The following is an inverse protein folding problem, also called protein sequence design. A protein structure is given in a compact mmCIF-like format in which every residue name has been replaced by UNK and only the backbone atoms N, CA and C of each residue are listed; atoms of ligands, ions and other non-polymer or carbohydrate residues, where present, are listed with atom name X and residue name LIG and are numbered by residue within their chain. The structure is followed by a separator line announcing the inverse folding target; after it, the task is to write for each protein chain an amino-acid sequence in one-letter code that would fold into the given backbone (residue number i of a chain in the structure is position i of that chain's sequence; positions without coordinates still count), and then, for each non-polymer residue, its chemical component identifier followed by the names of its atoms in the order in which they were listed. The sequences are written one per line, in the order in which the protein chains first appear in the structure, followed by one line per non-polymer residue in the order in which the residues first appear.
data_IF_711699830986
#
_entry.id   IF_711699830986
#
_cell.length_a   1.000
_cell.length_b   1.000
_cell.length_c   1.000
_cell.angle_alpha   90.00
_cell.angle_beta   90.00
_cell.angle_gamma   90.00
#
_symmetry.space_group_name_H-M   'P 1'
#
loop_
_entity.id
_entity.type
_entity.pdbx_description
1 polymer ?
#
# COMPACT_ATOMS: atom_id res chain seq x y z
N UNK A 1 15.94 16.01 13.88
CA UNK A 1 16.30 15.29 12.39
C UNK A 1 14.82 14.97 12.58
N UNK A 2 14.22 14.44 11.37
CA UNK A 2 12.89 14.04 10.78
C UNK A 2 13.68 12.99 10.18
N UNK A 3 12.80 11.77 10.46
CA UNK A 3 12.44 10.34 10.04
C UNK A 3 11.01 10.04 8.93
N UNK A 4 11.10 10.26 7.84
CA UNK A 4 9.54 10.27 7.33
C UNK A 4 9.87 8.61 6.44
N UNK A 5 8.72 7.38 6.84
CA UNK A 5 8.37 6.62 6.85
C UNK A 5 7.71 6.44 4.89
N UNK A 6 8.11 6.43 4.17
CA UNK A 6 7.51 6.37 2.91
C UNK A 6 6.92 5.52 1.79
N UNK A 7 6.59 5.59 0.53
CA UNK A 7 6.68 4.31 0.26
C UNK A 7 5.01 4.58 -0.69
N UNK A 8 4.30 5.40 -0.42
CA UNK A 8 2.58 6.24 -0.42
C UNK A 8 3.03 7.49 -1.59
N UNK A 9 2.19 7.67 -2.47
CA UNK A 9 2.23 9.32 -2.84
C UNK A 9 2.23 10.55 -1.53
N UNK A 10 1.54 10.12 -1.36
CA UNK A 10 1.52 11.26 0.31
C UNK A 10 2.54 11.50 1.10
N UNK A 11 3.81 10.09 1.49
CA UNK A 11 4.66 9.68 1.92
C UNK A 11 5.69 10.58 0.98
N UNK A 12 5.83 10.15 -0.52
CA UNK A 12 6.43 11.77 -1.01
C UNK A 12 6.39 12.89 -1.23
N UNK A 13 5.00 13.85 -1.12
CA UNK A 13 4.45 14.80 -0.75
C UNK A 13 4.81 15.02 0.38
N UNK A 14 4.51 14.34 1.75
CA UNK A 14 5.43 14.96 2.93
C UNK A 14 7.03 15.40 2.89
N UNK A 15 7.49 14.27 2.55
CA UNK A 15 8.96 14.19 2.18
C UNK A 15 9.65 15.72 1.79
N UNK A 16 8.93 15.88 0.17
CA UNK A 16 9.12 17.26 -0.50
C UNK A 16 9.23 18.34 0.55
N UNK A 17 7.32 18.32 0.81
CA UNK A 17 7.36 19.77 1.41
C UNK A 17 7.94 20.28 2.69
N UNK A 18 8.60 18.97 3.68
CA UNK A 18 9.48 19.13 4.54
C UNK A 18 10.93 19.62 4.03
N UNK A 19 11.43 19.27 3.24
CA UNK A 19 12.10 19.60 2.57
C UNK A 19 12.18 20.70 1.85
N UNK A 20 11.41 21.43 1.30
CA UNK A 20 11.13 22.72 0.76
C UNK A 20 10.95 23.73 1.82
N UNK A 21 10.77 23.54 2.72
CA UNK A 21 10.93 24.23 4.15
C UNK A 21 11.93 24.36 4.57
N UNK A 22 12.78 23.52 4.55
CA UNK A 22 14.59 23.70 4.85
C UNK A 22 14.17 22.77 6.01
N UNK A 23 13.63 21.81 6.41
CA UNK A 23 13.85 20.74 7.72
C UNK A 23 14.67 19.87 7.48
N UNK A 24 15.98 19.34 8.38
CA UNK A 24 16.74 18.66 8.46
C UNK A 24 15.76 16.84 8.56
N UNK A 25 15.69 15.82 7.13
CA UNK A 25 15.19 14.58 7.23
C UNK A 25 15.97 14.03 6.93
N UNK A 26 15.79 12.66 6.86
CA UNK A 26 15.70 11.29 6.29
C UNK A 26 14.48 10.83 5.59
N UNK A 27 14.24 9.81 4.82
CA UNK A 27 13.20 8.89 4.52
C UNK A 27 14.07 7.60 4.13
N UNK A 28 13.14 6.85 4.07
CA UNK A 28 13.15 5.48 4.10
C UNK A 28 12.18 4.57 3.08
N UNK A 29 12.64 4.14 2.37
CA UNK A 29 11.51 3.34 1.01
C UNK A 29 11.81 1.79 1.47
N UNK A 30 11.05 0.91 1.13
CA UNK A 30 11.42 -0.57 1.61
C UNK A 30 11.76 -1.13 -0.02
N UNK A 31 11.89 -0.82 -1.26
CA UNK A 31 11.97 -0.99 -2.39
C UNK A 31 13.13 0.06 -3.74
N UNK A 32 13.93 -0.60 -4.47
CA UNK A 32 14.65 -0.16 -5.17
C UNK A 32 13.65 0.93 -6.04
N UNK A 33 12.72 0.70 -6.44
CA UNK A 33 11.54 1.17 -7.58
C UNK A 33 11.38 2.56 -6.34
N UNK A 34 10.99 2.74 -5.33
CA UNK A 34 10.68 3.46 -4.43
C UNK A 34 11.80 4.78 -4.45
N UNK A 35 13.20 4.23 -4.25
CA UNK A 35 14.57 5.09 -4.20
C UNK A 35 14.58 5.67 -5.36
N UNK A 36 14.49 5.07 -6.72
CA UNK A 36 14.73 5.76 -7.95
C UNK A 36 13.79 6.77 -7.80
N UNK A 37 12.40 6.69 -7.59
CA UNK A 37 11.45 8.13 -7.85
C UNK A 37 12.05 9.18 -6.75
N UNK A 38 12.44 9.11 -5.51
CA UNK A 38 13.28 9.90 -4.82
C UNK A 38 14.27 10.45 -5.82
N UNK A 39 14.99 9.88 -6.41
CA UNK A 39 16.55 10.06 -7.28
C UNK A 39 15.54 11.56 -8.53
N UNK A 40 14.31 11.00 -9.15
CA UNK A 40 13.98 11.46 -9.61
C UNK A 40 13.31 13.11 -9.55
N UNK A 41 13.01 12.86 -8.32
CA UNK A 41 12.71 14.09 -7.14
C UNK A 41 13.99 15.26 -6.77
N UNK A 42 14.88 14.62 -7.07
CA UNK A 42 16.36 15.37 -6.49
C UNK A 42 16.63 15.27 -5.03
N UNK A 43 16.42 14.06 -4.52
CA UNK A 43 15.93 13.98 -2.92
C UNK A 43 16.58 12.70 -2.96
N UNK A 44 17.85 12.38 -3.25
CA UNK A 44 18.02 11.11 -3.03
C UNK A 44 18.85 11.02 -2.12
N UNK A 45 20.06 12.10 -1.54
CA UNK A 45 20.65 12.14 -0.69
C UNK A 45 20.17 11.69 0.40
N UNK A 46 18.95 11.99 0.74
CA UNK A 46 18.00 12.11 2.12
C UNK A 46 17.44 10.78 2.53
N UNK A 47 17.14 9.81 1.15
CA UNK A 47 16.87 8.44 0.52
C UNK A 47 17.32 7.46 1.21
N UNK A 48 16.82 6.67 1.96
CA UNK A 48 17.74 5.17 2.79
C UNK A 48 16.80 4.07 1.98
N UNK A 49 17.03 3.17 0.66
CA UNK A 49 16.75 1.91 0.90
C UNK A 49 16.88 0.61 1.51
N UNK A 50 15.86 0.06 2.23
CA UNK A 50 15.62 -0.96 3.25
C UNK A 50 14.59 -1.55 3.66
N UNK A 51 14.77 -2.69 4.12
CA UNK A 51 13.76 -2.96 5.28
C UNK A 51 14.25 -2.83 6.76
N UNK A 52 13.47 -2.52 7.88
CA UNK A 52 14.57 -2.04 9.19
C UNK A 52 13.60 -2.92 10.00
N UNK A 53 13.86 -3.59 11.06
CA UNK A 53 13.33 -4.34 12.16
C UNK A 53 13.57 -3.11 13.15
N UNK A 54 12.65 -3.07 14.02
CA UNK A 54 12.46 -2.29 15.11
C UNK A 54 13.94 -2.09 15.93
N UNK A 55 14.71 -2.99 15.91
CA UNK A 55 16.60 -2.78 16.50
C UNK A 55 16.87 -2.18 15.12
N UNK A 56 17.05 -2.27 14.15
CA UNK A 56 17.43 -0.87 13.27
C UNK A 56 16.81 0.21 13.48
N UNK A 57 15.66 0.57 13.58
CA UNK A 57 14.79 1.22 13.26
C UNK A 57 15.32 2.16 14.76
N UNK A 58 15.87 1.67 15.88
CA UNK A 58 16.27 2.11 17.06
C UNK A 58 17.62 2.19 17.01
N UNK A 59 18.54 1.94 16.26
CA UNK A 59 19.98 2.61 15.93
C UNK A 59 20.13 2.99 14.77
N UNK A 60 19.13 3.51 13.78
CA UNK A 60 19.10 4.40 13.09
C UNK A 60 18.47 5.92 13.52
N UNK A 61 17.54 5.93 14.65
CA UNK A 61 17.34 6.86 15.68
C UNK A 61 18.15 7.37 16.57
N UNK A 62 18.89 6.83 17.01
CA UNK A 62 20.32 6.99 17.76
C UNK A 62 21.15 7.51 16.86
N UNK A 63 21.75 7.15 16.02
CA UNK A 63 22.86 7.80 14.87
C UNK A 63 22.87 8.60 14.87
N UNK A 64 21.94 8.78 14.03
CA UNK A 64 21.01 10.19 13.83
C UNK A 64 20.61 11.12 14.04
N UNK A 65 20.11 11.12 15.41
CA UNK A 65 19.20 12.03 16.61
C UNK A 65 18.32 12.31 15.74
N UNK A 66 17.23 11.43 15.53
CA UNK A 66 16.24 11.48 15.06
C UNK A 66 14.94 12.23 16.32
N UNK A 67 14.36 13.26 16.19
CA UNK A 67 13.74 13.45 17.46
C UNK A 67 12.29 12.97 17.22
N UNK A 68 11.51 13.29 15.45
CA UNK A 68 10.66 12.86 15.26
C UNK A 68 10.56 12.04 14.09
N UNK A 69 9.69 10.59 14.29
CA UNK A 69 9.27 9.76 13.11
C UNK A 69 7.93 10.24 12.86
N UNK A 70 7.94 10.50 11.11
CA UNK A 70 6.76 10.26 10.43
C UNK A 70 6.54 9.37 9.85
N UNK A 71 5.01 8.20 10.01
CA UNK A 71 5.19 7.13 9.37
C UNK A 71 3.55 7.69 8.31
N UNK A 72 4.36 7.65 6.97
CA UNK A 72 3.10 7.69 5.76
C UNK A 72 3.51 6.36 4.71
N UNK A 73 3.79 5.24 5.17
CA UNK A 73 3.69 3.90 5.18
C UNK A 73 2.12 3.49 4.47
N UNK A 74 2.27 2.83 3.41
CA UNK A 74 0.39 2.17 3.53
C UNK A 74 -0.05 1.28 4.26
N UNK A 75 -1.41 1.17 5.00
CA UNK A 75 -2.03 0.96 6.21
C UNK A 75 -2.22 -0.38 6.28
N UNK A 76 -1.52 -0.87 5.13
CA UNK A 76 -1.52 -2.88 5.58
C UNK A 76 -0.24 -2.87 5.45
N UNK A 77 1.15 -2.01 5.28
CA UNK A 77 2.12 -2.23 6.06
C UNK A 77 2.17 -2.38 7.80
N UNK A 78 1.72 -3.13 8.32
CA UNK A 78 1.95 -3.51 9.90
C UNK A 78 3.16 -3.45 10.13
N UNK A 79 3.48 -4.03 9.65
CA UNK A 79 5.05 -4.83 10.53
C UNK A 79 5.76 -3.70 10.49
N UNK A 80 6.01 -2.82 9.12
CA UNK A 80 7.13 -1.62 9.39
C UNK A 80 6.43 -0.45 10.11
N UNK A 81 5.07 0.01 10.66
CA UNK A 81 4.40 0.83 11.09
C UNK A 81 4.74 0.34 12.57
N UNK A 82 4.51 -0.76 13.37
CA UNK A 82 5.22 -1.59 14.71
C UNK A 82 6.19 -2.06 15.35
N UNK A 83 7.16 -2.11 14.00
CA UNK A 83 8.85 -1.63 14.38
C UNK A 83 9.05 -0.52 14.79
N UNK A 84 8.40 0.38 14.03
CA UNK A 84 8.96 1.67 14.19
C UNK A 84 8.41 2.38 15.16
N UNK A 85 6.85 2.32 15.93
CA UNK A 85 6.43 2.94 16.77
C UNK A 85 7.08 1.70 18.34
N UNK A 86 7.75 0.77 18.27
CA UNK A 86 8.34 0.04 19.42
C UNK A 86 9.81 0.61 19.50
N UNK A 87 10.30 1.12 18.34
CA UNK A 87 11.89 1.60 18.52
C UNK A 87 11.43 3.20 18.83
N UNK A 88 10.27 3.88 18.47
CA UNK A 88 10.19 5.17 19.12
C UNK A 88 9.43 5.12 20.30
N UNK A 89 9.26 4.54 21.18
CA UNK A 89 8.91 4.18 22.57
C UNK A 89 10.13 3.90 23.25
N UNK A 90 11.13 2.84 22.95
CA UNK A 90 12.57 2.85 23.33
C UNK A 90 13.73 3.77 23.46
N UNK A 91 12.92 5.00 22.52
CA UNK A 91 14.14 5.76 22.39
C UNK A 91 13.53 7.45 22.52
N UNK A 92 12.48 7.46 23.57
CA UNK A 92 11.78 8.32 23.92
C UNK A 92 11.18 9.67 22.56
N UNK A 93 11.01 8.79 21.17
CA UNK A 93 10.93 9.30 19.98
C UNK A 93 9.70 9.75 19.85
N UNK A 94 9.77 10.56 19.47
CA UNK A 94 7.99 11.24 18.63
C UNK A 94 7.72 10.64 17.97
N UNK A 95 6.37 10.38 17.75
CA UNK A 95 5.69 9.29 16.61
C UNK A 95 4.02 9.52 15.83
N UNK A 96 4.19 10.58 14.51
CA UNK A 96 3.59 11.10 13.91
C UNK A 96 3.04 9.93 13.26
N UNK A 97 1.22 9.20 12.75
CA UNK A 97 0.86 8.39 11.75
C UNK A 97 0.04 9.77 10.71
N UNK A 98 0.60 9.47 9.18
CA UNK A 98 0.10 10.09 8.52
C UNK A 98 -0.97 8.78 7.85
N UNK A 99 -2.25 8.66 8.35
CA UNK A 99 -3.37 8.05 7.39
C UNK A 99 -4.47 8.63 6.74
N UNK A 100 -4.95 8.44 5.69
CA UNK A 100 -5.98 9.07 5.18
C UNK A 100 -7.12 8.64 5.50
N UNK A 101 -8.30 9.04 5.92
CA UNK A 101 -9.76 8.89 6.16
C UNK A 101 -10.22 7.59 5.03
N UNK A 102 -10.94 7.01 6.22
CA UNK A 102 -11.71 5.63 5.45
C UNK A 102 -12.56 6.08 4.42
N UNK A 103 -12.85 5.08 3.13
CA UNK A 103 -13.37 5.29 2.09
C UNK A 103 -14.53 4.50 2.44
N UNK A 104 -15.78 4.89 2.71
CA UNK A 104 -17.13 4.52 2.55
C UNK A 104 -17.41 3.56 1.64
N UNK A 105 -17.10 2.21 2.03
CA UNK A 105 -17.56 1.06 0.99
C UNK A 105 -19.29 0.60 0.84
N UNK A 106 -19.28 0.81 -0.25
CA UNK A 106 -21.44 0.76 -0.34
C UNK A 106 -21.41 -1.05 0.27
N UNK A 107 -22.96 -0.18 1.27
CA UNK A 107 -23.48 -1.89 1.30
C UNK A 107 -23.98 -2.43 0.24
N UNK A 108 -24.22 -3.33 -0.52
CA UNK A 108 -24.21 -3.62 -1.71
C UNK A 108 -23.86 -5.54 -1.32
N UNK A 109 -25.25 -5.97 -2.19
CA UNK A 109 -25.04 -7.54 -2.21
C UNK A 109 -23.69 -8.43 -3.03
N UNK A 110 -23.27 -7.58 -3.88
CA UNK A 110 -21.98 -7.91 -5.03
C UNK A 110 -20.74 -7.70 -4.37
N UNK A 111 -20.79 -6.75 -2.87
CA UNK A 111 -19.76 -6.14 -1.75
C UNK A 111 -19.57 -7.41 -0.81
N UNK A 112 -18.35 -8.20 -0.69
CA UNK A 112 -17.93 -8.95 0.57
C UNK A 112 -17.13 -8.27 0.81
N UNK A 113 -17.10 -7.73 2.16
CA UNK A 113 -16.03 -7.12 3.11
C UNK A 113 -15.72 -8.43 4.01
N UNK A 114 -14.32 -8.43 4.02
CA UNK A 114 -13.54 -9.52 4.67
C UNK A 114 -11.89 -8.72 5.56
N UNK A 115 -12.17 -9.32 6.60
CA UNK A 115 -10.88 -8.78 7.86
C UNK A 115 -9.17 -9.12 7.59
N UNK A 116 -9.66 -10.07 6.94
CA UNK A 116 -8.09 -10.91 6.59
C UNK A 116 -7.84 -11.43 5.15
N UNK A 117 -6.46 -11.45 5.04
CA UNK A 117 -6.38 -12.40 3.30
C UNK A 117 -6.90 -13.68 3.96
N UNK A 118 -6.49 -14.42 4.51
CA UNK A 118 -7.07 -15.53 4.23
C UNK A 118 -8.87 -15.49 4.28
N UNK A 119 -9.40 -14.72 4.72
CA UNK A 119 -10.91 -14.71 4.60
C UNK A 119 -11.19 -14.26 3.03
N UNK A 120 -10.50 -13.55 3.07
CA UNK A 120 -10.62 -13.25 1.11
C UNK A 120 -10.30 -14.34 0.13
N UNK A 121 -9.30 -15.30 0.43
CA UNK A 121 -9.05 -16.65 -0.12
C UNK A 121 -9.87 -17.46 -0.01
N UNK A 122 -10.61 -17.61 1.10
CA UNK A 122 -11.83 -18.46 1.62
C UNK A 122 -13.10 -17.84 0.69
N UNK A 123 -13.17 -16.89 0.71
CA UNK A 123 -14.54 -16.18 0.34
C UNK A 123 -14.38 -16.65 -1.25
N UNK A 124 -12.95 -15.93 -1.99
CA UNK A 124 -12.87 -16.36 -3.44
C UNK A 124 -12.75 -17.57 -3.83
N UNK A 125 -12.88 -18.96 -2.86
CA UNK A 125 -13.45 -20.02 -3.67
C UNK A 125 -15.21 -20.21 -3.22
N UNK A 126 -15.71 -19.57 -2.84
CA UNK A 126 -17.24 -20.07 -3.22
C UNK A 126 -17.54 -18.59 -4.23
N UNK A 127 -16.75 -17.87 -4.82
CA UNK A 127 -17.30 -17.11 -6.18
C UNK A 127 -17.27 -17.26 -7.47
N UNK A 128 -17.33 -16.58 -8.63
CA UNK A 128 -17.29 -17.05 -9.69
C UNK A 128 -15.01 -17.78 -9.88
N UNK A 129 -15.33 -18.27 -11.39
CA UNK A 129 -13.60 -18.51 -11.74
C UNK A 129 -12.90 -18.01 -12.37
N UNK A 130 -12.86 -16.54 -12.27
CA UNK A 130 -12.08 -15.84 -12.91
C UNK A 130 -12.16 -14.80 -12.25
N UNK A 131 -10.58 -14.55 -11.22
CA UNK A 131 -10.57 -13.68 -10.00
C UNK A 131 -9.24 -12.49 -10.57
N UNK A 132 -10.08 -11.43 -10.33
CA UNK A 132 -8.91 -10.01 -11.00
C UNK A 132 -8.32 -9.36 -9.58
N UNK A 133 -7.03 -10.10 -9.31
CA UNK A 133 -5.95 -9.23 -8.25
C UNK A 133 -5.49 -7.97 -8.05
N UNK A 134 -6.40 -7.28 -7.43
CA UNK A 134 -6.07 -5.79 -7.63
C UNK A 134 -5.07 -5.51 -6.36
N UNK A 135 -4.72 -6.47 -5.26
CA UNK A 135 -3.80 -6.57 -4.26
C UNK A 135 -2.61 -5.90 -4.26
N UNK A 136 -1.83 -6.14 -5.43
CA UNK A 136 -0.11 -6.43 -5.45
C UNK A 136 0.33 -7.22 -5.67
N UNK A 137 1.69 -7.29 -5.66
CA UNK A 137 2.79 -8.71 -5.67
C UNK A 137 2.57 -9.22 -4.50
N UNK A 138 2.67 -8.40 -3.31
CA UNK A 138 2.77 -8.98 -1.74
C UNK A 138 1.55 -9.73 -1.43
N UNK A 139 0.22 -10.11 -1.88
CA UNK A 139 -0.81 -11.06 -1.88
C UNK A 139 -1.08 -11.60 -2.81
N UNK A 140 -0.71 -12.24 -3.96
CA UNK A 140 -0.42 -13.23 -4.81
C UNK A 140 -0.15 -14.33 -4.29
N UNK A 141 0.93 -14.72 -3.69
CA UNK A 141 1.08 -16.35 -3.02
C UNK A 141 0.32 -16.63 -1.94
N UNK A 142 -0.39 -15.63 -1.40
CA UNK A 142 -1.44 -16.13 -0.57
C UNK A 142 -2.98 -16.50 -1.77
N UNK A 143 -3.01 -16.14 -2.52
CA UNK A 143 -4.05 -16.60 -3.73
C UNK A 143 -3.56 -17.82 -4.52
N UNK A 144 -2.32 -17.81 -4.92
CA UNK A 144 -1.62 -19.10 -5.52
C UNK A 144 -2.28 -20.71 -5.09
N UNK A 145 -3.01 -20.25 -3.99
CA UNK A 145 -2.88 -22.09 -3.79
C UNK A 145 -4.44 -22.47 -4.51
N UNK A 146 -5.29 -21.20 -5.08
CA UNK A 146 -6.74 -21.46 -6.03
C UNK A 146 -6.14 -21.47 -7.15
N UNK A 147 -4.99 -21.79 -7.61
CA UNK A 147 -4.31 -21.29 -9.10
C UNK A 147 -4.81 -22.61 -9.79
N UNK A 148 -5.19 -24.01 -9.46
CA UNK A 148 -5.55 -24.97 -9.71
C UNK A 148 -7.50 -25.34 -9.99
N UNK A 149 -7.99 -24.18 -9.30
CA UNK A 149 -9.86 -24.52 -9.14
C UNK A 149 -9.88 -22.83 -9.40
N UNK A 150 -9.11 -22.06 -9.68
CA UNK A 150 -9.05 -20.58 -10.20
C UNK A 150 -8.67 -20.28 -11.22
N UNK A 151 -9.09 -19.25 -12.12
CA UNK A 151 -8.10 -18.24 -13.37
C UNK A 151 -7.68 -16.73 -12.41
N UNK A 152 -6.47 -16.50 -12.08
CA UNK A 152 -5.97 -15.67 -11.35
C UNK A 152 -5.25 -14.87 -12.37
N UNK A 153 -5.90 -13.65 -12.62
CA UNK A 153 -5.08 -12.36 -13.03
C UNK A 153 -5.00 -11.67 -12.51
N UNK A 154 -3.93 -11.21 -12.28
CA UNK A 154 -3.00 -10.20 -11.43
C UNK A 154 -2.75 -9.09 -11.72
N UNK A 155 -2.99 -8.23 -11.16
CA UNK A 155 -2.53 -6.67 -11.57
C UNK A 155 -1.20 -6.31 -10.62
N UNK A 156 -0.19 -6.04 -11.44
CA UNK A 156 1.17 -5.78 -10.51
C UNK A 156 2.08 -4.41 -11.37
N UNK A 157 2.80 -3.74 -10.79
CA UNK A 157 3.73 -2.83 -11.05
C UNK A 157 4.48 -3.62 -11.77
N UNK A 158 4.99 -2.67 -13.02
CA UNK A 158 5.91 -3.32 -14.12
C UNK A 158 7.35 -3.82 -14.11
N UNK A 159 7.67 -4.41 -12.91
CA UNK A 159 9.24 -4.79 -12.45
C UNK A 159 9.18 -6.19 -12.53
N UNK A 160 10.16 -6.31 -13.37
CA UNK A 160 11.07 -7.59 -13.25
C UNK A 160 11.07 -8.62 -12.47
N UNK A 161 11.32 -8.44 -11.45
CA UNK A 161 10.89 -9.26 -10.32
C UNK A 161 9.75 -9.30 -9.94
N UNK A 162 8.52 -8.75 -9.89
CA UNK A 162 7.06 -8.91 -9.79
C UNK A 162 6.84 -9.85 -10.90
N UNK A 163 6.81 -9.96 -11.94
CA UNK A 163 6.69 -10.35 -13.19
C UNK A 163 7.55 -12.04 -12.92
N UNK A 164 8.84 -12.38 -12.08
CA UNK A 164 9.05 -13.32 -12.26
C UNK A 164 8.54 -14.06 -11.21
N UNK A 165 8.33 -13.24 -10.14
CA UNK A 165 7.55 -13.89 -8.73
C UNK A 165 6.14 -14.62 -9.06
N UNK A 166 5.44 -13.65 -9.75
CA UNK A 166 4.15 -14.56 -10.33
C UNK A 166 4.39 -15.44 -11.51
N UNK A 167 5.45 -15.52 -12.50
CA UNK A 167 5.58 -17.03 -12.67
C UNK A 167 6.16 -18.34 -11.99
N UNK A 168 6.91 -17.93 -10.93
CA UNK A 168 7.22 -18.52 -10.22
C UNK A 168 6.31 -19.41 -9.11
N UNK A 169 5.20 -18.24 -8.75
CA UNK A 169 3.62 -18.95 -8.40
C UNK A 169 3.01 -19.61 -9.22
N UNK A 170 3.14 -20.10 -10.45
CA UNK A 170 2.53 -21.08 -11.48
C UNK A 170 1.44 -19.70 -11.68
N UNK A 171 1.30 -18.37 -11.62
CA UNK A 171 0.92 -17.61 -12.88
C UNK A 171 1.01 -17.22 -14.00
N UNK A 172 0.06 -18.12 -14.98
CA UNK A 172 0.16 -17.69 -16.48
C UNK A 172 0.76 -16.49 -17.17
N UNK A 173 1.79 -16.33 -18.11
CA UNK A 173 2.00 -15.02 -18.56
C UNK A 173 0.66 -14.14 -19.17
N UNK A 174 -0.35 -14.78 -19.51
CA UNK A 174 -1.18 -14.05 -20.29
C UNK A 174 -2.22 -13.82 -19.39
N UNK A 175 -2.21 -14.00 -18.03
CA UNK A 175 -2.75 -13.35 -16.84
C UNK A 175 -2.05 -12.76 -15.84
N UNK A 176 -0.87 -12.24 -16.65
CA UNK A 176 -0.16 -10.95 -15.39
C UNK A 176 -0.44 -9.39 -16.33
N UNK A 177 -1.17 -8.75 -15.82
CA UNK A 177 -1.29 -7.11 -16.02
C UNK A 177 -0.38 -6.32 -15.45
N UNK A 178 0.74 -6.26 -16.05
CA UNK A 178 1.75 -5.27 -15.33
C UNK A 178 1.99 -3.94 -16.21
N UNK A 179 1.46 -3.29 -15.01
CA UNK A 179 0.50 -1.74 -15.21
C UNK A 179 1.37 -1.03 -14.23
N UNK A 180 1.46 0.16 -14.42
CA UNK A 180 1.43 1.65 -13.42
C UNK A 180 -0.12 2.16 -13.28
N UNK A 181 -0.35 2.57 -12.48
CA UNK A 181 -1.63 3.48 -12.05
C UNK A 181 -1.25 4.80 -11.63
N UNK A 182 -2.05 5.81 -11.84
CA UNK A 182 -3.62 5.33 -11.25
C UNK A 182 -4.54 4.75 -12.31
N UNK A 183 -5.58 4.34 -12.14
CA UNK A 183 -6.29 3.59 -12.99
C UNK A 183 -7.83 3.89 -13.29
N UNK A 184 -8.35 4.55 -14.21
CA UNK A 184 -9.49 5.17 -14.46
C UNK A 184 -10.47 4.04 -14.10
N UNK A 185 -11.90 4.65 -14.07
CA UNK A 185 -13.25 3.38 -14.11
C UNK A 185 -12.94 2.87 -15.56
N UNK A 186 -12.70 3.65 -16.19
CA UNK A 186 -13.08 2.90 -17.60
C UNK A 186 -12.11 2.15 -17.96
N UNK A 187 -10.84 2.33 -17.47
CA UNK A 187 -9.88 0.89 -18.01
C UNK A 187 -10.29 -0.09 -17.28
N UNK A 188 -10.44 -0.04 -15.80
CA UNK A 188 -10.60 -0.99 -14.83
C UNK A 188 -12.05 -1.84 -15.42
N UNK A 189 -12.86 -1.27 -16.03
CA UNK A 189 -13.87 -2.13 -16.98
C UNK A 189 -13.50 -2.61 -18.17
N UNK A 190 -12.78 -1.75 -18.95
CA UNK A 190 -12.01 -2.67 -20.29
C UNK A 190 -11.22 -4.30 -19.67
N UNK A 191 -10.79 -3.75 -18.66
CA UNK A 191 -9.93 -4.88 -18.19
C UNK A 191 -10.69 -6.14 -17.90
N UNK A 192 -11.82 -5.62 -16.91
CA UNK A 192 -12.60 -6.69 -16.70
C UNK A 192 -13.78 -7.18 -17.54
N UNK A 193 -14.14 -6.35 -18.45
CA UNK A 193 -14.52 -7.39 -20.00
C UNK A 193 -13.51 -8.01 -20.91
N UNK A 194 -12.17 -7.71 -21.18
CA UNK A 194 -11.43 -8.32 -21.74
C UNK A 194 -11.04 -9.72 -21.43
N UNK A 195 -11.08 -9.95 -19.97
CA UNK A 195 -10.52 -10.56 -19.18
C UNK A 195 -11.68 -11.64 -18.80
N UNK A 196 -12.77 -11.38 -19.07
CA UNK A 196 -14.56 -11.94 -18.29
C UNK A 196 -14.23 -12.16 -16.98
N UNK A 197 -13.88 -11.29 -16.23
CA UNK A 197 -13.52 -10.96 -15.03
C UNK A 197 -15.27 -11.49 -14.17
N UNK A 198 -15.32 -11.99 -13.34
CA UNK A 198 -16.15 -12.28 -12.49
C UNK A 198 -15.65 -11.84 -11.22
N UNK A 199 -14.57 -12.23 -10.74
CA UNK A 199 -14.35 -11.71 -9.14
C UNK A 199 -13.85 -10.75 -8.85
N UNK A 200 -13.78 -9.55 -8.36
CA UNK A 200 -12.25 -8.74 -8.46
C UNK A 200 -12.09 -8.83 -6.62
N UNK A 201 -10.70 -9.05 -6.57
CA UNK A 201 -10.74 -8.49 -5.11
C UNK A 201 -9.46 -7.78 -4.71
N UNK A 202 -9.99 -6.64 -3.96
CA UNK A 202 -9.25 -5.51 -3.33
C UNK A 202 -9.00 -5.37 -2.40
N UNK A 203 -7.91 -4.80 -2.04
CA UNK A 203 -7.42 -3.88 -0.48
C UNK A 203 -8.67 -2.84 -0.14
N UNK A 204 -9.32 -2.42 0.67
CA UNK A 204 -9.98 -1.01 1.39
C UNK A 204 -8.25 -0.19 1.21
N UNK A 205 -8.26 0.61 0.03
CA UNK A 205 -7.29 1.29 -0.24
C UNK A 205 -8.35 3.10 -0.08
N UNK A 206 -7.82 4.46 0.63
CA UNK A 206 -8.66 5.22 0.40
C UNK A 206 -8.16 6.26 -0.81
N UNK A 207 -8.96 7.40 -0.70
CA UNK A 207 -9.66 8.02 -2.26
C UNK A 207 -8.53 7.93 -3.21
N UNK A 208 -6.85 8.27 -3.02
CA UNK A 208 -6.14 8.93 -3.84
C UNK A 208 -5.01 7.29 -4.51
N UNK A 209 -6.15 6.14 -4.00
CA UNK A 209 -5.47 4.85 -4.47
C UNK A 209 -6.27 4.24 -5.77
N UNK A 210 -6.86 5.04 -5.93
CA UNK A 210 -8.31 4.45 -7.51
C UNK A 210 -9.03 3.77 -6.67
N UNK A 211 -9.23 3.34 -5.43
CA UNK A 211 -10.61 2.36 -4.84
C UNK A 211 -11.80 2.50 -5.19
N UNK A 212 -12.60 3.89 -5.33
CA UNK A 212 -13.59 4.10 -5.62
C UNK A 212 -13.82 3.63 -7.25
N UNK A 213 -12.83 4.26 -8.23
CA UNK A 213 -12.93 4.02 -9.63
C UNK A 213 -13.03 1.96 -9.72
N UNK A 214 -12.59 1.54 -9.01
CA UNK A 214 -12.61 0.17 -9.29
C UNK A 214 -13.34 -0.86 -8.71
N UNK A 215 -14.01 -0.13 -7.71
CA UNK A 215 -15.04 -0.94 -7.06
C UNK A 215 -16.64 -0.20 -8.24
N UNK A 216 -16.54 0.91 -8.30
CA UNK A 216 -17.46 1.31 -9.27
C UNK A 216 -17.30 0.61 -10.50
N UNK A 217 -16.06 0.98 -11.21
CA UNK A 217 -16.28 -0.12 -12.11
C UNK A 217 -16.85 -1.41 -12.30
N UNK A 218 -16.40 -2.28 -11.11
CA UNK A 218 -16.67 -3.45 -10.63
C UNK A 218 -18.34 -3.85 -10.78
N UNK A 219 -19.07 -2.78 -9.78
CA UNK A 219 -20.68 -2.87 -9.57
C UNK A 219 -20.97 -2.80 -10.78
N UNK A 220 -20.23 -1.64 -11.50
CA UNK A 220 -20.95 -1.48 -13.11
C UNK A 220 -21.60 -2.55 -13.46
N UNK A 221 -19.84 -3.78 -13.79
CA UNK A 221 -19.77 -4.74 -14.75
C UNK A 221 -20.99 -5.79 -13.94
N UNK A 222 -21.40 -5.64 -12.91
CA UNK A 222 -21.84 -7.02 -12.11
C UNK A 222 -20.82 -7.80 -11.44
N UNK A 223 -19.76 -7.49 -11.12
CA UNK A 223 -18.72 -8.42 -10.35
C UNK A 223 -18.43 -8.27 -9.07
N UNK A 224 -18.55 -9.72 -8.68
CA UNK A 224 -18.38 -9.65 -7.19
C UNK A 224 -17.10 -9.42 -6.81
N UNK A 225 -17.33 -8.41 -5.83
CA UNK A 225 -16.13 -7.52 -5.21
C UNK A 225 -15.30 -8.23 -3.66
N UNK A 226 -14.99 -8.52 -3.42
CA UNK A 226 -14.28 -8.95 -2.25
C UNK A 226 -13.51 -7.51 -1.71
N UNK A 227 -13.76 -6.93 -0.53
CA UNK A 227 -13.25 -6.23 -0.13
C UNK A 227 -11.92 -6.29 1.24
N UNK A 228 -10.90 -6.04 1.23
CA UNK A 228 -10.02 -6.38 2.37
C UNK A 228 -10.31 -5.31 3.30
N UNK A 229 -10.82 -5.44 4.64
CA UNK A 229 -10.34 -4.29 5.28
C UNK A 229 -9.44 -3.83 5.78
N UNK A 230 -9.00 -2.62 6.23
CA UNK A 230 -7.56 -2.21 6.39
C UNK A 230 -7.81 -2.37 8.05
N UNK A 231 -6.05 -3.06 8.03
CA UNK A 231 -5.83 -3.11 9.66
C UNK A 231 -6.44 -2.22 10.70
N UNK A 232 -6.66 -2.30 11.75
CA UNK A 232 -6.99 -1.63 12.90
C UNK A 232 -5.61 -1.92 13.88
N UNK A 233 -4.64 -0.83 13.88
CA UNK A 233 -3.61 -0.12 14.62
C UNK A 233 -3.95 1.09 15.62
N UNK A 234 -3.34 0.94 16.42
CA UNK A 234 -3.52 1.83 17.47
C UNK A 234 -2.43 2.84 17.48
N UNK A 235 -2.63 4.09 16.84
CA UNK A 235 -1.05 5.01 16.54
C UNK A 235 -1.09 6.14 18.12
N UNK A 236 -0.28 6.94 18.43
CA UNK A 236 0.15 7.33 19.23
C UNK A 236 -0.87 8.85 18.92
N UNK A 237 -0.46 9.38 17.91
CA UNK A 237 -0.89 10.54 17.06
C UNK A 237 -1.12 10.26 15.74
N UNK A 238 -2.40 10.30 15.42
CA UNK A 238 -2.83 10.02 13.80
C UNK A 238 -2.99 11.14 13.40
N UNK A 239 -3.25 11.64 12.07
CA UNK A 239 -3.88 12.78 11.57
C UNK A 239 -4.04 12.13 9.50
N UNK A 240 -5.15 13.02 9.28
CA UNK A 240 -5.34 12.51 7.84
C UNK A 240 -5.55 13.27 6.88
N UNK A 241 -4.48 14.61 7.37
CA UNK A 241 -3.90 15.97 6.66
C UNK A 241 -2.84 15.94 6.08
N UNK A 242 -2.29 16.31 5.24
CA UNK A 242 -0.69 16.50 4.93
C UNK A 242 -0.33 17.90 6.00
N UNK A 243 -1.37 19.12 6.07
CA UNK A 243 -1.08 20.03 6.60
C UNK A 243 -0.84 19.91 8.17
N UNK A 244 -1.88 19.52 8.74
CA UNK A 244 -1.42 19.00 9.90
C UNK A 244 -0.01 17.95 10.33
N UNK A 245 0.23 17.08 9.42
CA UNK A 245 1.21 16.48 9.32
C UNK A 245 2.61 17.55 9.45
N UNK A 246 2.52 18.07 8.28
CA UNK A 246 3.30 19.58 8.37
C UNK A 246 3.75 20.48 9.56
N UNK A 247 2.57 20.69 9.62
CA UNK A 247 2.36 21.65 11.06
C UNK A 247 2.92 20.69 12.50
N UNK A 248 2.52 19.59 12.63
CA UNK A 248 2.74 19.21 13.87
C UNK A 248 4.34 19.02 14.04
N UNK A 249 4.91 18.45 13.13
CA UNK A 249 6.16 18.65 12.78
C UNK A 249 7.00 19.37 13.37
N UNK A 250 6.70 20.66 13.20
CA UNK A 250 7.35 21.96 13.51
C UNK A 250 6.90 22.33 14.81
N UNK A 251 5.77 21.88 15.60
CA UNK A 251 5.38 22.47 16.91
C UNK A 251 6.53 21.33 17.79
N UNK A 252 7.61 21.64 17.85
CA UNK A 252 8.44 20.70 19.22
C UNK A 252 7.74 21.09 20.49
#
# INVERSE_FOLDING_TARGET
MILVLSGTEEGKEIVRRLHDEGLSLITTVATEYGKKIFEQMGLETVCLQGRLDANGFSRLIREKGIDTVVDATHPYAIEVSQNAMDACKKNNTRYLRFERQETEIPNHPLVHKVKTMSEAVEKSRALGKRIFLTTGISSVGKFSILKDEKELYVRILPVPEHIALCLDMGIPPARIIAMHGPFSEDLNRAMFRQYQINTMVTKESGDAGGAFEKIHAAFTEGIDTIVIERPRLEFPQKYSSIDEIVKMVKMN
#
